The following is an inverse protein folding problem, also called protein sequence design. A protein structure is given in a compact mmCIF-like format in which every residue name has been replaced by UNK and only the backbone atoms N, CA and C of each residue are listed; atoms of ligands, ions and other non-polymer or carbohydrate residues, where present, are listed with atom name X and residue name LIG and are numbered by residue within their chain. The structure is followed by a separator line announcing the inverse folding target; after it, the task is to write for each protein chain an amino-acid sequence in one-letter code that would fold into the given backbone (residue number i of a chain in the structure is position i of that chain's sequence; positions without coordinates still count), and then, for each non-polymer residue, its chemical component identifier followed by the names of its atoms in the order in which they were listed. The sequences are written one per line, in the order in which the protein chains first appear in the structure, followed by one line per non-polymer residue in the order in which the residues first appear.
data_IF_994910563008
#
_entry.id   IF_994910563008
#
_cell.length_a   1.000
_cell.length_b   1.000
_cell.length_c   1.000
_cell.angle_alpha   90.00
_cell.angle_beta   90.00
_cell.angle_gamma   90.00
#
_symmetry.space_group_name_H-M   'P 1'
#
loop_
_entity.id
_entity.type
_entity.pdbx_description
1 polymer ?
#
# COMPACT_ATOMS: atom_id res chain seq x y z
N UNK A 1 -16.28 -3.50 -6.80
CA UNK A 1 -14.82 -3.40 -6.61
C UNK A 1 -14.25 -2.45 -5.57
N UNK A 2 -13.20 -2.88 -4.59
CA UNK A 2 -13.17 -2.26 -3.61
C UNK A 2 -11.33 -2.01 -3.37
N UNK A 3 -11.10 -1.21 -2.48
CA UNK A 3 -9.81 -0.33 -2.54
C UNK A 3 -8.70 -1.23 -2.47
N UNK A 4 -9.06 -2.21 -1.66
CA UNK A 4 -7.75 -3.66 -1.31
C UNK A 4 -7.46 -4.03 -2.75
N UNK A 5 -8.34 -4.43 -3.58
CA UNK A 5 -7.84 -4.62 -5.11
C UNK A 5 -7.44 -3.88 -5.57
N UNK A 6 -8.07 -2.90 -6.02
CA UNK A 6 -7.48 -1.95 -6.67
C UNK A 6 -6.06 -1.62 -5.97
N UNK A 7 -5.59 -1.35 -5.21
CA UNK A 7 -4.55 -1.36 -4.51
C UNK A 7 -3.51 -2.38 -4.94
N UNK A 8 -3.66 -3.44 -4.72
CA UNK A 8 -2.84 -4.63 -5.43
C UNK A 8 -2.99 -4.81 -6.26
N UNK A 9 -2.69 -4.30 -7.74
CA UNK A 9 -3.68 -4.19 -8.89
C UNK A 9 -2.02 -3.07 -9.13
N UNK A 10 -2.64 -1.78 -8.64
CA UNK A 10 -1.55 -0.81 -8.68
C UNK A 10 -0.21 -1.26 -8.27
N UNK A 11 0.01 -2.32 -6.84
CA UNK A 11 1.34 -2.57 -6.41
C UNK A 11 1.97 -3.21 -7.34
N UNK A 12 1.13 -3.98 -8.40
CA UNK A 12 1.45 -5.36 -9.31
C UNK A 12 1.85 -4.42 -10.39
N UNK A 13 1.34 -3.60 -10.81
CA UNK A 13 1.70 -2.90 -11.97
C UNK A 13 3.31 -2.78 -11.94
N UNK A 14 4.05 -2.72 -13.43
CA UNK A 14 5.42 -2.40 -13.47
C UNK A 14 6.04 -1.07 -13.83
N UNK A 15 4.77 -0.07 -13.63
CA UNK A 15 5.16 1.27 -13.24
C UNK A 15 5.82 1.78 -12.20
N UNK A 16 7.21 2.20 -11.76
CA UNK A 16 7.40 2.75 -10.64
C UNK A 16 7.80 2.44 -9.62
N UNK A 17 8.75 2.97 -8.85
CA UNK A 17 9.39 2.13 -7.81
C UNK A 17 8.26 1.66 -7.10
N UNK A 18 7.13 0.65 -6.96
CA UNK A 18 6.78 -0.05 -6.01
C UNK A 18 7.33 -0.55 -4.80
N UNK A 19 8.48 -1.73 -5.39
CA UNK A 19 9.39 -2.52 -4.16
C UNK A 19 10.16 -1.62 -2.87
N UNK A 20 10.07 -0.21 -3.31
CA UNK A 20 10.51 0.52 -1.92
C UNK A 20 8.97 0.60 -1.51
N UNK A 21 8.27 1.46 -2.03
CA UNK A 21 7.14 1.94 -1.55
C UNK A 21 6.37 1.08 -0.50
N UNK A 22 6.51 -0.30 -0.89
CA UNK A 22 6.00 -1.47 -0.25
C UNK A 22 6.38 -1.49 0.92
N UNK A 23 8.11 -1.55 0.62
CA UNK A 23 9.15 -1.56 1.90
C UNK A 23 8.77 -0.52 3.08
N UNK A 24 8.49 0.51 2.58
CA UNK A 24 8.40 1.94 3.48
C UNK A 24 6.81 1.62 3.98
N UNK A 25 6.01 0.49 3.84
CA UNK A 25 4.64 0.58 4.17
C UNK A 25 4.72 -0.69 5.00
N UNK A 26 5.70 -1.37 4.82
CA UNK A 26 5.97 -2.75 6.06
C UNK A 26 6.76 -1.99 7.38
N UNK A 27 7.98 -0.84 7.02
CA UNK A 27 8.52 0.03 7.95
C UNK A 27 7.60 0.61 8.73
N UNK A 28 6.43 1.28 8.11
CA UNK A 28 5.30 2.07 8.89
C UNK A 28 4.31 1.23 10.17
N UNK A 29 4.40 -0.35 9.80
CA UNK A 29 3.49 -1.10 10.24
C UNK A 29 4.30 -1.35 11.48
N UNK A 30 5.75 -1.39 11.67
CA UNK A 30 6.78 -1.19 13.31
C UNK A 30 6.59 -0.08 13.92
N UNK A 31 6.77 0.92 12.75
CA UNK A 31 7.09 2.13 13.52
C UNK A 31 6.21 3.65 13.11
N UNK A 32 5.64 4.02 13.96
CA UNK A 32 5.02 4.89 13.59
C UNK A 32 5.79 6.50 13.06
N UNK A 33 5.80 6.98 12.11
CA UNK A 33 6.57 8.24 11.51
C UNK A 33 6.24 9.11 12.25
N UNK A 34 6.88 10.34 12.77
CA UNK A 34 6.29 11.42 12.87
C UNK A 34 5.45 12.25 11.64
N UNK A 35 4.49 12.61 12.65
CA UNK A 35 3.39 13.46 11.83
C UNK A 35 3.87 14.34 10.53
N UNK A 36 3.39 15.24 9.11
CA UNK A 36 4.46 15.61 8.63
C UNK A 36 2.98 16.63 7.90
N UNK A 37 3.64 17.52 7.64
CA UNK A 37 2.35 18.71 7.15
C UNK A 37 1.52 18.16 5.98
N UNK A 38 2.01 17.16 4.92
CA UNK A 38 1.40 16.96 4.14
C UNK A 38 0.16 15.46 4.73
N UNK A 39 0.72 15.09 5.96
CA UNK A 39 -0.20 14.01 6.34
C UNK A 39 -1.59 14.75 6.94
N UNK A 40 -1.14 16.25 7.51
CA UNK A 40 -1.85 16.91 8.23
C UNK A 40 -3.24 17.46 6.74
N UNK A 41 -2.60 17.40 5.58
CA UNK A 41 -3.33 17.98 4.77
C UNK A 41 -4.27 17.10 3.77
N UNK A 42 -3.54 15.96 3.39
CA UNK A 42 -4.44 14.98 2.99
C UNK A 42 -4.96 13.99 3.36
N UNK A 43 -4.73 13.89 5.42
CA UNK A 43 -5.03 12.69 6.18
C UNK A 43 -4.68 11.70 6.08
N UNK A 44 -3.77 11.21 4.77
CA UNK A 44 -3.00 10.02 4.79
C UNK A 44 -1.80 9.74 5.99
N UNK A 45 -1.21 8.74 6.39
CA UNK A 45 -0.02 8.40 6.81
C UNK A 45 0.65 8.59 5.56
N UNK A 46 0.42 7.84 4.19
CA UNK A 46 1.42 8.05 3.44
C UNK A 46 0.20 7.49 2.08
N UNK A 47 0.83 7.87 1.03
CA UNK A 47 0.32 7.43 -0.25
C UNK A 47 0.84 7.08 -1.55
N UNK A 48 -0.15 6.38 -2.47
CA UNK A 48 0.71 5.99 -3.55
C UNK A 48 0.11 6.88 -4.95
N UNK A 49 0.61 6.36 -6.07
CA UNK A 49 -0.68 7.19 -7.01
C UNK A 49 -2.19 7.13 -6.85
N UNK A 50 -2.84 5.62 -6.57
CA UNK A 50 -4.06 6.13 -7.20
C UNK A 50 -5.28 5.55 -5.55
N UNK A 51 -3.99 5.34 -4.02
CA UNK A 51 -4.55 5.26 -2.99
C UNK A 51 -3.57 6.03 -1.67
N UNK A 52 -4.35 6.21 -1.07
CA UNK A 52 -4.00 6.61 0.39
C UNK A 52 -4.35 5.65 1.19
N UNK A 53 -2.86 5.70 2.20
CA UNK A 53 -2.95 5.12 3.48
C UNK A 53 -3.12 5.40 4.59
N UNK A 54 -3.80 5.39 5.66
CA UNK A 54 -3.93 5.54 6.84
C UNK A 54 -3.54 4.27 7.73
N UNK A 55 -2.95 4.89 8.86
CA UNK A 55 -2.31 3.52 10.38
C UNK A 55 -3.12 4.34 11.60
N UNK A 56 -4.26 3.57 11.28
CA UNK A 56 -4.59 3.39 13.16
C UNK A 56 -3.76 2.77 14.10
N UNK A 57 -2.71 3.48 14.57
CA UNK A 57 -1.61 2.81 15.63
C UNK A 57 -2.07 2.45 16.68
N UNK A 58 -2.92 3.22 17.48
CA UNK A 58 -4.18 2.13 19.06
C UNK A 58 -4.23 0.99 18.28
N UNK A 59 -5.70 1.05 17.10
CA UNK A 59 -6.16 -0.23 16.58
C UNK A 59 -5.70 -1.27 16.30
N UNK A 60 -4.19 -0.88 16.01
CA UNK A 60 -2.94 -1.82 15.23
C UNK A 60 -4.21 -1.60 13.50
N UNK A 61 -4.86 -1.01 12.99
CA UNK A 61 -5.63 -1.46 11.83
C UNK A 61 -5.26 0.16 10.58
N UNK A 62 -5.12 -0.60 9.07
CA UNK A 62 -4.77 0.16 8.41
C UNK A 62 -6.32 0.15 7.31
N UNK A 63 -6.50 1.41 6.86
CA UNK A 63 -7.12 1.45 6.34
C UNK A 63 -6.52 2.30 4.51
N UNK A 64 -7.35 1.31 3.58
CA UNK A 64 -6.71 1.87 2.22
C UNK A 64 -7.83 2.44 1.65
N UNK A 65 -7.44 3.83 0.77
CA UNK A 65 -8.94 5.25 -0.11
C UNK A 65 -8.52 4.69 -1.04
N UNK A 66 -9.35 4.48 -2.12
CA UNK A 66 -8.87 5.24 -3.60
C UNK A 66 -9.17 7.06 -3.42
N UNK A 67 -8.05 7.59 -3.63
CA UNK A 67 -7.77 9.01 -3.38
C UNK A 67 -7.91 9.59 -4.83
N UNK A 68 -8.43 9.04 -5.89
CA UNK A 68 -8.48 9.82 -7.00
C UNK A 68 -9.96 10.40 -7.56
N UNK A 69 -11.09 9.55 -7.69
CA UNK A 69 -12.35 9.72 -7.98
C UNK A 69 -12.81 9.29 -6.44
N UNK A 70 -13.54 10.07 -5.74
CA UNK A 70 -14.23 9.87 -3.84
C UNK A 70 -15.60 9.13 -4.78
N UNK A 71 -15.83 8.11 -3.50
CA UNK A 71 -16.49 7.03 -3.57
C UNK A 71 -17.13 5.57 -4.60
N UNK A 72 -15.38 6.20 -5.50
CA UNK A 72 -15.32 4.87 -6.65
C UNK A 72 -15.03 3.38 -6.21
N UNK A 73 -14.52 3.81 -4.94
CA UNK A 73 -14.19 2.44 -4.55
C UNK A 73 -14.35 2.35 -3.22
N UNK A 74 -14.91 1.70 -2.38
CA UNK A 74 -15.40 1.40 -1.43
C UNK A 74 -13.79 1.43 -0.32
N UNK A 75 -13.62 2.14 0.52
CA UNK A 75 -12.27 2.04 1.80
C UNK A 75 -12.50 0.47 1.94
N UNK A 76 -10.95 -0.08 2.45
CA UNK A 76 -10.68 -1.11 3.04
C UNK A 76 -10.01 -1.13 4.37
N UNK A 77 -10.26 -1.81 5.20
CA UNK A 77 -9.75 -1.50 6.50
C UNK A 77 -9.55 -3.33 6.84
N UNK A 78 -8.18 -3.23 7.48
CA UNK A 78 -7.60 -4.33 7.66
C UNK A 78 -6.64 -4.35 9.27
N UNK A 79 -6.30 -5.32 9.65
CA UNK A 79 -5.43 -5.38 10.79
C UNK A 79 -3.81 -5.37 9.84
N UNK A 80 -3.07 -4.57 10.72
CA UNK A 80 -2.14 -4.79 10.72
C UNK A 80 -0.85 -5.79 10.08
N UNK A 81 -1.26 -7.03 10.92
CA UNK A 81 -1.12 -8.61 10.55
C UNK A 81 -1.65 -8.86 9.24
N UNK A 82 -2.89 -8.45 8.89
CA UNK A 82 -3.11 -8.64 7.85
C UNK A 82 -3.10 -7.96 6.57
N UNK A 83 -2.21 -6.89 7.14
CA UNK A 83 -1.67 -5.57 5.79
C UNK A 83 -0.14 -6.32 5.84
N UNK A 84 0.68 -7.01 6.69
CA UNK A 84 1.58 -7.47 6.53
C UNK A 84 1.42 -8.45 5.54
N UNK A 85 1.01 -8.98 5.66
CA UNK A 85 0.67 -10.69 4.59
C UNK A 85 0.46 -9.91 3.36
N UNK A 86 -0.20 -9.21 3.26
CA UNK A 86 -0.58 -8.87 2.21
C UNK A 86 0.38 -8.23 1.30
N UNK A 87 1.57 -7.34 2.00
CA UNK A 87 2.67 -6.51 1.98
C UNK A 87 3.65 -7.22 1.40
N UNK A 88 4.13 -8.61 2.29
CA UNK A 88 4.93 -9.28 2.13
C UNK A 88 4.84 -10.03 0.68
N UNK A 89 3.39 -10.55 0.75
CA UNK A 89 3.13 -11.61 -0.32
C UNK A 89 3.23 -10.60 -1.72
N UNK A 90 2.80 -9.42 -1.93
CA UNK A 90 2.86 -8.36 -3.21
C UNK A 90 4.57 -8.25 -3.53
N UNK A 91 5.49 -7.93 -2.69
CA UNK A 91 7.20 -7.96 -2.73
C UNK A 91 7.31 -9.28 -3.12
N UNK A 92 6.95 -10.70 -2.70
CA UNK A 92 7.12 -11.65 -3.18
C UNK A 92 6.92 -12.07 -4.97
N UNK A 93 5.42 -11.77 -5.36
CA UNK A 93 4.96 -11.89 -6.35
C UNK A 93 5.76 -10.61 -7.36
N UNK A 94 6.25 -9.45 -7.32
CA UNK A 94 7.29 -8.83 -7.69
C UNK A 94 8.56 -9.45 -7.79
N UNK A 95 9.20 -9.98 -6.73
CA UNK A 95 10.75 -10.61 -7.33
C UNK A 95 10.34 -11.37 -7.94
N UNK A 96 9.12 -12.55 -8.01
CA UNK A 96 8.98 -13.45 -9.32
C UNK A 96 8.89 -12.96 -10.37
N UNK A 97 7.87 -12.19 -10.58
CA UNK A 97 7.94 -11.33 -12.14
C UNK A 97 9.01 -11.19 -12.59
N UNK A 98 9.76 -10.16 -12.07
CA UNK A 98 10.95 -10.04 -12.22
C UNK A 98 12.10 -11.02 -12.95
N UNK A 99 12.24 -11.93 -12.20
CA UNK A 99 13.24 -13.20 -12.43
C UNK A 99 12.34 -13.76 -13.64
N UNK A 100 11.32 -13.91 -13.69
CA UNK A 100 10.70 -14.37 -15.20
C UNK A 100 11.14 -14.01 -16.23
N UNK A 101 10.77 -11.93 -15.90
CA UNK A 101 11.17 -11.31 -17.29
C UNK A 101 12.90 -11.56 -17.83
N UNK A 102 13.76 -12.10 -16.58
CA UNK A 102 14.90 -12.22 -16.80
C UNK A 102 15.63 -13.25 -17.55
N UNK A 103 14.50 -14.55 -17.45
CA UNK A 103 14.96 -15.62 -17.62
C UNK A 103 14.25 -16.21 -18.97
N UNK A 104 12.54 -15.68 -19.54
CA UNK A 104 12.38 -15.57 -21.03
C UNK A 104 12.61 -14.94 -21.71
N UNK A 105 13.86 -14.54 -21.58
CA UNK A 105 14.50 -13.53 -23.04
C UNK A 105 15.69 -14.70 -23.29
#
# INVERSE_FOLDING_TARGET
MDSLRSFMDEMLNDQGRKEGFISDLLGNLKNQPIPTLEQAQTGYTTMSNLHGIFYDYDKSEVTITYKVVPDMYQPYTLSFIQFEAVLEGLLTLRRNQKWQMQHNK
#
